data_IF_659123596521
#
_entry.id   IF_659123596521
#
_cell.length_a   1.000
_cell.length_b   1.000
_cell.length_c   1.000
_cell.angle_alpha   90.00
_cell.angle_beta   90.00
_cell.angle_gamma   90.00
#
_symmetry.space_group_name_H-M   'P 1'
#
loop_
_entity.id
_entity.type
_entity.pdbx_description
1 polymer ?
#
# COMPACT_ATOMS: atom_id res chain seq x y z
N UNK A 1 1.44 14.26 60.08
CA UNK A 1 1.60 14.88 59.04
C UNK A 1 1.08 14.04 57.93
N UNK A 2 0.26 14.98 57.14
CA UNK A 2 -0.17 13.86 55.82
C UNK A 2 0.67 14.76 55.08
N UNK A 3 1.59 14.02 53.73
CA UNK A 3 2.62 14.98 53.12
C UNK A 3 1.67 15.04 51.96
N UNK A 4 1.67 16.48 51.29
CA UNK A 4 0.61 17.18 50.25
C UNK A 4 1.31 15.87 49.17
N UNK A 5 0.07 14.68 48.34
CA UNK A 5 0.61 14.86 47.37
C UNK A 5 0.70 15.36 45.85
N UNK A 6 2.05 15.72 45.32
CA UNK A 6 2.75 16.85 44.79
C UNK A 6 2.08 16.12 43.24
N UNK A 7 0.73 17.22 42.97
CA UNK A 7 0.10 16.59 41.23
C UNK A 7 1.62 16.81 40.28
N UNK A 8 1.96 15.98 39.44
CA UNK A 8 2.34 16.49 38.44
C UNK A 8 1.61 16.61 36.88
N UNK A 9 2.18 17.62 36.22
CA UNK A 9 1.31 18.02 35.08
C UNK A 9 1.64 16.71 34.19
N UNK A 10 0.75 16.81 32.88
CA UNK A 10 1.16 15.68 31.83
C UNK A 10 2.44 15.47 30.85
N UNK A 11 3.11 14.88 30.71
CA UNK A 11 4.42 14.73 30.17
C UNK A 11 3.53 13.35 28.96
N UNK A 12 3.98 13.76 27.48
CA UNK A 12 4.01 12.94 26.21
C UNK A 12 5.48 12.50 25.52
N UNK A 13 5.37 11.51 25.43
CA UNK A 13 6.91 11.29 24.45
C UNK A 13 6.72 11.77 22.91
N UNK A 14 7.45 12.27 22.41
CA UNK A 14 7.84 12.42 20.70
C UNK A 14 6.61 11.07 19.92
N UNK A 15 5.57 11.75 19.28
CA UNK A 15 5.04 10.38 18.45
C UNK A 15 6.03 10.44 17.22
N UNK A 16 6.06 9.16 16.37
CA UNK A 16 6.83 8.78 15.33
C UNK A 16 5.82 9.24 13.88
N UNK A 17 6.58 10.13 13.24
CA UNK A 17 6.01 10.19 11.62
C UNK A 17 5.37 9.20 11.15
N UNK A 18 4.61 8.99 10.68
CA UNK A 18 4.08 7.87 10.11
C UNK A 18 4.46 7.81 8.45
N UNK A 19 4.87 7.04 7.75
CA UNK A 19 4.49 7.05 6.27
C UNK A 19 3.93 5.47 6.03
N UNK A 20 2.82 5.34 5.58
CA UNK A 20 1.75 4.40 5.04
C UNK A 20 1.88 4.26 3.53
N UNK A 21 1.28 2.47 3.34
CA UNK A 21 1.31 2.45 1.68
C UNK A 21 -0.59 2.50 1.95
N UNK A 22 -1.33 3.05 0.94
CA UNK A 22 -2.54 3.16 1.03
C UNK A 22 -2.95 2.22 1.13
N UNK A 23 -4.19 0.88 1.74
CA UNK A 23 -4.96 0.14 2.14
C UNK A 23 -3.83 -0.67 3.14
N UNK A 24 -3.19 0.02 3.96
CA UNK A 24 -2.21 -0.61 5.14
C UNK A 24 -3.07 -0.09 6.18
N UNK A 25 -2.98 -0.40 7.74
CA UNK A 25 -2.91 -0.01 8.47
C UNK A 25 -2.17 1.47 9.28
N UNK A 26 -2.70 1.97 10.26
CA UNK A 26 -2.04 3.15 10.52
C UNK A 26 -2.55 3.02 12.13
N UNK A 27 -1.35 2.94 12.86
CA UNK A 27 -1.13 3.09 14.34
C UNK A 27 -0.34 4.28 14.84
N UNK A 28 -1.02 5.39 15.83
CA UNK A 28 -0.26 6.46 16.10
C UNK A 28 -0.44 5.66 17.85
N UNK A 29 0.53 5.58 18.05
CA UNK A 29 0.67 5.93 19.89
C UNK A 29 1.41 7.02 20.49
N UNK A 30 0.26 7.31 21.69
CA UNK A 30 0.68 8.73 22.78
C UNK A 30 0.97 8.39 23.81
N UNK A 31 1.84 8.08 24.23
CA UNK A 31 2.22 7.54 25.71
C UNK A 31 2.48 9.02 26.71
N UNK A 32 1.64 9.52 27.49
CA UNK A 32 1.75 10.36 28.40
C UNK A 32 1.35 9.74 29.81
N UNK A 33 2.45 10.14 30.53
CA UNK A 33 2.67 9.58 31.86
C UNK A 33 2.29 11.85 32.79
N UNK A 34 1.84 11.54 34.57
CA UNK A 34 1.51 12.77 34.92
C UNK A 34 0.62 11.50 36.43
N UNK A 35 0.72 12.71 37.36
CA UNK A 35 -0.12 11.93 38.82
C UNK A 35 -1.41 13.46 38.95
N UNK A 36 -2.36 13.76 38.57
CA UNK A 36 -3.23 12.08 38.23
C UNK A 36 -3.10 11.85 37.17
N UNK A 37 -3.28 10.67 36.41
CA UNK A 37 -2.94 9.75 35.52
C UNK A 37 -3.69 10.57 34.27
N UNK A 38 -3.06 10.79 33.14
CA UNK A 38 -3.85 11.90 32.16
C UNK A 38 -4.88 11.57 31.46
N UNK A 39 -6.00 11.84 31.36
CA UNK A 39 -7.12 11.37 30.01
C UNK A 39 -6.44 12.19 28.46
N UNK A 40 -5.96 10.96 27.47
CA UNK A 40 -5.24 11.08 26.61
C UNK A 40 -6.52 11.45 24.73
N UNK A 41 -6.72 11.83 24.72
CA UNK A 41 -7.45 12.56 23.56
C UNK A 41 -6.84 12.60 21.77
N UNK A 42 -7.05 11.99 20.38
CA UNK A 42 -6.67 12.57 19.48
C UNK A 42 -7.59 13.67 18.36
N UNK A 43 -6.94 13.92 17.94
CA UNK A 43 -7.79 15.34 16.71
C UNK A 43 -6.44 15.45 15.39
N UNK A 44 -7.39 16.07 14.59
CA UNK A 44 -6.80 16.03 13.23
C UNK A 44 -6.50 17.78 13.00
N UNK A 45 -5.86 18.31 12.69
CA UNK A 45 -5.85 19.29 11.92
C UNK A 45 -6.46 19.77 11.29
N UNK A 46 -7.00 18.86 10.12
CA UNK A 46 -7.80 19.20 9.17
C UNK A 46 -9.29 18.68 9.33
N UNK A 47 -9.51 18.63 10.73
CA UNK A 47 -10.66 18.43 11.42
C UNK A 47 -11.12 17.13 11.70
N UNK A 48 -11.48 15.90 11.12
CA UNK A 48 -12.29 15.15 11.51
C UNK A 48 -11.37 13.99 11.38
N UNK A 49 -11.48 13.17 12.23
CA UNK A 49 -10.77 11.89 12.33
C UNK A 49 -12.02 10.72 11.96
N UNK A 50 -11.57 9.92 11.42
CA UNK A 50 -12.51 8.66 11.00
C UNK A 50 -11.70 7.30 11.36
N UNK A 51 -11.45 7.16 12.72
CA UNK A 51 -10.71 6.02 13.29
C UNK A 51 -11.50 4.54 13.30
N UNK A 52 -10.76 3.66 12.94
CA UNK A 52 -11.50 2.80 12.81
C UNK A 52 -11.00 2.26 14.20
N UNK A 53 -10.70 2.26 15.16
CA UNK A 53 -10.88 2.20 16.81
C UNK A 53 -9.95 3.37 17.69
N UNK A 54 -10.17 3.88 19.08
CA UNK A 54 -9.26 4.34 19.51
C UNK A 54 -9.56 4.06 21.11
N UNK A 55 -8.23 3.36 21.64
CA UNK A 55 -8.01 3.28 22.92
C UNK A 55 -7.62 3.88 23.89
N UNK A 56 -8.06 4.74 24.20
CA UNK A 56 -7.05 5.98 24.87
C UNK A 56 -5.28 6.61 24.33
N UNK A 57 -4.77 5.76 24.84
CA UNK A 57 -3.60 6.19 24.03
C UNK A 57 -3.39 5.59 22.68
N UNK A 58 -4.05 5.05 22.39
CA UNK A 58 -3.71 4.36 20.37
C UNK A 58 -5.12 4.51 19.79
N UNK A 59 -4.66 5.18 18.64
CA UNK A 59 -5.29 5.70 17.50
C UNK A 59 -5.29 4.62 16.14
N UNK A 60 -6.27 4.29 15.93
CA UNK A 60 -6.51 2.88 14.67
C UNK A 60 -7.23 3.19 13.60
N UNK A 61 -6.09 3.26 12.42
CA UNK A 61 -7.09 3.29 11.28
C UNK A 61 -6.85 2.22 10.28
N UNK A 62 -7.52 1.21 9.84
CA UNK A 62 -7.16 0.25 9.32
C UNK A 62 -6.70 -0.16 8.09
N UNK A 63 -7.36 0.81 7.75
CA UNK A 63 -7.42 0.53 5.79
C UNK A 63 -6.83 2.25 5.39
N UNK A 64 -5.79 2.87 5.64
CA UNK A 64 -5.25 3.84 5.02
C UNK A 64 -5.78 4.16 3.73
N UNK A 65 -6.42 5.48 3.79
CA UNK A 65 -7.22 6.32 2.47
C UNK A 65 -5.91 7.84 2.55
N UNK A 66 -6.17 7.84 1.64
CA UNK A 66 -4.84 9.14 0.84
C UNK A 66 -5.97 10.53 1.85
N UNK A 67 -7.02 10.48 2.59
CA UNK A 67 -7.73 11.72 2.99
C UNK A 67 -7.18 11.43 4.83
N UNK A 68 -6.56 10.10 4.94
CA UNK A 68 -6.14 10.38 6.34
C UNK A 68 -4.36 10.94 6.47
N UNK A 69 -3.95 11.27 5.06
CA UNK A 69 -2.72 11.72 5.21
C UNK A 69 -3.02 13.05 6.49
N UNK A 70 -1.99 13.87 6.55
CA UNK A 70 -2.03 15.06 7.87
C UNK A 70 -1.59 14.86 9.07
N UNK A 71 -1.91 16.26 9.87
CA UNK A 71 -1.33 16.07 11.04
C UNK A 71 -2.38 15.68 12.34
N UNK A 72 -1.84 14.82 13.08
CA UNK A 72 -2.23 13.94 14.41
C UNK A 72 -1.79 15.16 15.47
N UNK A 73 -2.82 15.40 16.46
CA UNK A 73 -2.56 16.04 17.93
C UNK A 73 -3.08 15.19 18.81
N UNK A 74 -2.11 14.60 19.57
CA UNK A 74 -2.11 13.94 20.81
C UNK A 74 -2.61 14.99 21.81
N UNK A 75 -3.27 14.96 22.36
CA UNK A 75 -3.89 15.94 23.96
C UNK A 75 -3.32 15.05 24.77
N UNK A 76 -2.60 15.44 26.55
CA UNK A 76 -2.84 14.72 27.57
C UNK A 76 -3.29 16.06 28.50
N UNK A 77 -4.38 15.42 29.30
CA UNK A 77 -5.12 16.28 30.47
C UNK A 77 -5.14 15.61 31.56
N UNK A 78 -4.59 16.26 32.88
CA UNK A 78 -4.88 16.22 34.41
C UNK A 78 -5.41 17.52 34.94
N UNK A 79 -5.79 17.56 35.92
CA UNK A 79 -6.34 18.82 36.89
C UNK A 79 -5.08 19.76 37.44
N UNK A 80 -3.51 19.57 36.90
CA UNK A 80 -2.30 20.51 36.81
C UNK A 80 -2.80 21.13 35.76
N UNK A 81 -2.51 20.21 34.20
CA UNK A 81 -2.49 20.76 33.18
C UNK A 81 -2.66 20.24 31.92
N UNK A 82 -2.76 20.75 30.33
CA UNK A 82 -3.13 20.19 29.46
C UNK A 82 -1.35 20.44 28.98
N UNK A 83 -1.08 19.21 28.12
CA UNK A 83 0.13 19.20 27.22
C UNK A 83 -0.37 18.55 25.46
N UNK A 84 0.35 19.15 24.66
CA UNK A 84 0.26 18.39 23.29
C UNK A 84 1.42 17.93 22.58
N UNK A 85 1.38 17.22 21.08
CA UNK A 85 2.23 16.85 20.89
C UNK A 85 1.28 16.40 18.96
N UNK A 86 2.25 16.66 18.61
CA UNK A 86 2.05 16.54 17.14
C UNK A 86 2.36 15.35 15.91
N UNK A 87 2.49 14.27 15.18
CA UNK A 87 2.63 14.05 14.41
C UNK A 87 2.06 13.64 13.06
N UNK A 88 3.09 13.55 12.25
CA UNK A 88 2.70 13.74 10.50
C UNK A 88 2.43 12.29 10.02
N UNK A 89 0.98 12.08 9.28
CA UNK A 89 1.29 10.86 8.35
C UNK A 89 1.14 11.24 7.03
N UNK A 90 1.91 10.23 6.64
CA UNK A 90 1.57 10.55 5.13
C UNK A 90 1.11 8.98 4.65
N UNK A 91 0.66 9.43 3.37
CA UNK A 91 0.06 8.17 2.72
C UNK A 91 0.32 8.19 1.04
N UNK A 92 1.57 6.98 0.76
CA UNK A 92 1.76 6.98 0.02
C UNK A 92 1.25 6.23 -1.27
N UNK A 93 1.53 5.57 -2.56
CA UNK A 93 0.44 5.02 -3.48
C UNK A 93 1.78 4.26 -4.15
N UNK A 94 1.39 2.80 -4.66
CA UNK A 94 1.86 1.95 -5.25
C UNK A 94 1.71 2.28 -6.12
N UNK A 95 2.08 1.60 -7.71
CA UNK A 95 2.02 2.01 -9.10
C UNK A 95 0.46 2.05 -9.73
N UNK A 96 -0.07 2.48 -10.38
CA UNK A 96 -1.06 1.64 -11.35
C UNK A 96 -0.46 0.55 -12.12
N UNK A 97 -1.43 -0.69 -12.61
CA UNK A 97 -1.03 -1.73 -13.06
C UNK A 97 -1.32 -1.34 -14.86
N UNK A 98 0.10 -1.57 -15.36
CA UNK A 98 0.05 -1.63 -16.95
C UNK A 98 -0.61 -2.53 -17.84
N UNK A 99 -1.33 -2.08 -18.55
CA UNK A 99 -2.30 -2.82 -19.31
C UNK A 99 -1.60 -3.70 -21.17
N UNK A 100 -0.96 -4.88 -20.61
CA UNK A 100 -0.13 -5.52 -21.41
C UNK A 100 -1.06 -5.43 -23.10
N UNK A 101 -0.96 -5.88 -23.84
CA UNK A 101 -0.91 -6.09 -25.48
C UNK A 101 0.06 -7.16 -25.50
N UNK A 102 -0.80 -7.52 -26.79
CA UNK A 102 0.27 -9.00 -27.97
C UNK A 102 0.49 -8.18 -29.02
N UNK A 103 1.30 -8.49 -29.49
CA UNK A 103 1.70 -7.90 -31.01
C UNK A 103 2.19 -8.87 -32.01
N UNK A 104 2.99 -10.45 -31.79
CA UNK A 104 3.47 -11.22 -32.37
C UNK A 104 3.10 -12.55 -31.63
N UNK A 105 2.38 -13.28 -32.00
CA UNK A 105 1.86 -14.50 -31.68
C UNK A 105 2.04 -15.22 -32.68
N UNK A 106 3.83 -16.53 -32.81
CA UNK A 106 3.77 -17.79 -33.65
C UNK A 106 3.58 -18.96 -32.63
N UNK A 107 3.73 -20.22 -33.26
CA UNK A 107 4.00 -21.27 -32.10
C UNK A 107 5.04 -21.12 -31.32
N UNK A 108 5.93 -21.18 -31.17
CA UNK A 108 7.04 -20.66 -30.30
C UNK A 108 7.15 -19.28 -28.90
N UNK A 109 6.92 -18.53 -29.86
CA UNK A 109 7.19 -17.32 -29.46
C UNK A 109 5.87 -16.09 -29.03
N UNK A 110 6.04 -15.64 -28.12
CA UNK A 110 4.26 -14.73 -27.49
C UNK A 110 5.06 -13.37 -27.18
N UNK A 111 4.94 -11.82 -27.82
CA UNK A 111 5.72 -11.03 -27.71
C UNK A 111 4.06 -9.77 -26.81
N UNK A 112 5.18 -9.82 -25.76
CA UNK A 112 3.91 -8.65 -24.94
C UNK A 112 4.25 -7.17 -24.46
N UNK A 113 3.93 -6.24 -24.90
CA UNK A 113 4.28 -5.25 -24.83
C UNK A 113 3.05 -4.65 -23.90
N UNK A 114 3.85 -3.30 -22.90
CA UNK A 114 2.91 -2.56 -21.95
C UNK A 114 3.61 -1.16 -21.96
N UNK A 115 2.28 -0.03 -21.79
CA UNK A 115 3.35 1.43 -21.30
C UNK A 115 3.39 1.50 -19.83
N UNK A 116 4.26 2.49 -19.91
CA UNK A 116 4.01 2.88 -18.46
C UNK A 116 2.61 3.18 -17.46
N UNK A 117 2.90 2.87 -16.40
CA UNK A 117 1.72 3.22 -16.04
C UNK A 117 1.68 4.39 -14.64
N UNK A 118 0.57 5.92 -14.83
CA UNK A 118 0.82 6.03 -13.78
C UNK A 118 1.12 5.80 -12.58
N UNK A 119 1.91 6.83 -11.59
CA UNK A 119 2.53 6.19 -10.45
C UNK A 119 2.52 7.09 -9.38
N UNK A 120 1.70 8.51 -9.42
CA UNK A 120 1.10 9.33 -8.43
C UNK A 120 2.75 9.74 -7.96
N UNK A 121 3.71 10.43 -8.75
CA UNK A 121 4.79 10.68 -8.60
C UNK A 121 6.11 10.34 -8.11
N UNK A 122 5.60 8.90 -7.78
CA UNK A 122 7.00 8.04 -7.15
C UNK A 122 7.52 7.44 -8.38
N UNK A 123 8.59 7.07 -8.43
CA UNK A 123 9.29 6.41 -9.81
C UNK A 123 8.97 4.40 -9.90
N UNK A 124 8.71 4.52 -10.91
CA UNK A 124 8.41 2.74 -10.95
C UNK A 124 9.95 2.34 -10.89
N UNK A 125 10.30 1.52 -10.58
CA UNK A 125 11.64 0.59 -10.32
C UNK A 125 11.64 -0.55 -11.16
N UNK A 126 10.79 -1.55 -11.28
CA UNK A 126 10.61 -2.16 -12.48
C UNK A 126 9.26 -2.76 -12.62
N UNK A 127 8.77 -4.22 -13.03
CA UNK A 127 7.90 -4.86 -13.85
C UNK A 127 8.13 -5.73 -13.71
N UNK A 128 6.50 -6.95 -13.29
CA UNK A 128 6.48 -8.23 -13.22
C UNK A 128 5.93 -8.65 -14.00
N UNK A 129 6.03 -9.59 -15.25
CA UNK A 129 5.16 -10.29 -16.09
C UNK A 129 4.45 -11.42 -15.73
N UNK A 130 3.46 -11.69 -15.55
CA UNK A 130 2.44 -12.77 -14.99
C UNK A 130 2.65 -13.64 -16.02
N UNK A 131 2.53 -14.76 -16.41
CA UNK A 131 2.41 -15.60 -17.18
C UNK A 131 1.41 -17.03 -16.53
N UNK A 132 0.20 -17.05 -16.82
CA UNK A 132 -0.80 -17.88 -16.28
C UNK A 132 -0.86 -18.79 -18.07
N UNK A 133 -0.91 -20.09 -17.59
CA UNK A 133 -1.43 -20.96 -18.63
C UNK A 133 -2.83 -21.87 -18.10
N UNK A 134 -3.73 -21.40 -18.90
CA UNK A 134 -4.97 -21.80 -18.86
C UNK A 134 -5.76 -22.81 -19.67
N UNK A 135 -6.64 -23.34 -18.80
CA UNK A 135 -7.64 -24.50 -19.94
C UNK A 135 -7.92 -23.95 -20.38
N UNK A 136 -9.18 -25.37 -20.70
CA UNK A 136 -10.82 -25.24 -21.70
C UNK A 136 -11.55 -24.49 -21.11
N UNK A 137 -11.61 -24.18 -20.11
CA UNK A 137 -12.41 -23.65 -19.11
C UNK A 137 -12.03 -22.39 -18.19
N UNK A 138 -11.18 -22.21 -19.08
CA UNK A 138 -10.36 -20.86 -18.63
C UNK A 138 -9.90 -20.51 -17.09
N UNK A 139 -9.68 -21.87 -16.53
CA UNK A 139 -9.04 -21.99 -15.13
C UNK A 139 -7.62 -21.84 -15.07
N UNK A 140 -7.00 -21.55 -13.92
CA UNK A 140 -5.39 -21.02 -14.12
C UNK A 140 -5.05 -22.87 -13.81
N UNK A 141 -3.73 -23.38 -14.50
CA UNK A 141 -3.23 -24.75 -14.65
C UNK A 141 -1.83 -24.55 -14.02
N UNK A 142 -1.15 -23.45 -14.54
CA UNK A 142 -0.04 -22.83 -13.59
C UNK A 142 0.29 -21.46 -13.84
N UNK A 143 0.91 -20.88 -13.29
CA UNK A 143 1.56 -19.83 -13.26
C UNK A 143 3.13 -19.57 -13.22
N UNK A 144 3.66 -18.33 -13.91
CA UNK A 144 5.39 -18.30 -13.45
C UNK A 144 4.99 -16.15 -13.44
N UNK A 145 6.38 -16.11 -13.13
CA UNK A 145 6.13 -14.51 -12.69
C UNK A 145 7.60 -14.22 -13.05
N UNK A 146 8.10 -13.35 -14.52
CA UNK A 146 9.44 -12.64 -14.37
C UNK A 146 9.81 -11.50 -14.05
N UNK A 147 10.59 -10.85 -14.07
CA UNK A 147 10.96 -9.52 -13.51
C UNK A 147 11.38 -8.55 -14.71
N UNK A 148 11.00 -7.78 -14.78
CA UNK A 148 12.32 -6.78 -15.88
C UNK A 148 12.72 -4.96 -15.30
N UNK A 149 13.44 -4.72 -15.86
CA UNK A 149 13.72 -3.44 -15.17
C UNK A 149 12.86 -2.35 -15.83
N UNK A 150 12.97 -0.95 -15.43
CA UNK A 150 12.01 0.03 -15.50
C UNK A 150 12.06 0.51 -16.97
N UNK A 151 12.88 0.22 -17.68
CA UNK A 151 13.24 0.70 -18.60
C UNK A 151 12.26 0.06 -19.87
N UNK A 152 12.63 -1.46 -19.36
CA UNK A 152 12.14 -2.55 -20.22
C UNK A 152 10.33 -2.26 -19.94
N UNK A 153 9.65 -2.35 -21.41
CA UNK A 153 8.30 -2.18 -21.59
C UNK A 153 7.75 -3.55 -22.47
N UNK A 154 8.52 -4.21 -22.78
CA UNK A 154 8.55 -5.57 -23.13
C UNK A 154 9.13 -6.83 -23.26
N UNK A 155 8.00 -7.72 -23.03
CA UNK A 155 8.55 -9.49 -22.62
C UNK A 155 8.33 -10.50 -23.64
N UNK A 156 9.95 -11.06 -24.23
CA UNK A 156 9.54 -12.13 -25.18
C UNK A 156 9.26 -13.50 -24.54
N UNK A 157 8.13 -14.33 -23.96
CA UNK A 157 7.41 -15.39 -23.41
C UNK A 157 7.72 -16.86 -24.95
N UNK A 158 9.29 -17.62 -24.47
CA UNK A 158 9.19 -18.29 -24.83
C UNK A 158 9.04 -19.39 -24.31
N UNK A 159 9.26 -21.11 -25.01
CA UNK A 159 8.73 -22.51 -24.21
C UNK A 159 7.02 -22.26 -24.20
N UNK A 160 6.29 -21.51 -25.53
CA UNK A 160 4.96 -21.66 -25.73
C UNK A 160 4.78 -22.73 -26.64
N UNK A 161 3.91 -23.64 -26.00
CA UNK A 161 3.14 -25.20 -26.30
C UNK A 161 1.66 -24.50 -27.30
N UNK A 162 1.61 -25.21 -28.47
CA UNK A 162 1.06 -25.04 -29.62
C UNK A 162 -0.48 -26.23 -29.25
N UNK A 163 -1.56 -25.08 -29.31
CA UNK A 163 -2.84 -25.40 -28.81
C UNK A 163 -2.78 -25.28 -27.11
N UNK A 164 -1.58 -24.83 -26.48
CA UNK A 164 -2.55 -23.78 -25.45
C UNK A 164 -2.51 -22.23 -25.16
N UNK A 165 -3.70 -22.21 -24.37
CA UNK A 165 -3.88 -20.73 -23.71
C UNK A 165 -3.00 -20.18 -22.70
N UNK A 166 -2.82 -18.95 -22.75
CA UNK A 166 -1.37 -17.88 -22.02
C UNK A 166 -2.33 -16.65 -21.89
N UNK A 167 -2.91 -16.47 -20.74
CA UNK A 167 -2.89 -14.87 -20.02
C UNK A 167 -2.00 -14.54 -19.60
N UNK A 168 -1.52 -12.91 -19.96
CA UNK A 168 -0.74 -12.55 -19.24
C UNK A 168 -0.91 -10.93 -18.75
N UNK A 169 -0.75 -10.92 -17.08
CA UNK A 169 -1.09 -9.50 -17.18
C UNK A 169 0.23 -8.92 -16.45
N UNK A 170 0.51 -7.83 -16.54
CA UNK A 170 1.72 -6.90 -15.79
C UNK A 170 0.97 -5.91 -14.65
N UNK A 171 2.49 -6.25 -13.55
CA UNK A 171 2.86 -5.49 -12.78
C UNK A 171 3.33 -4.20 -12.56
N UNK A 172 3.38 -2.95 -11.94
CA UNK A 172 4.38 -2.32 -11.48
C UNK A 172 4.76 -1.89 -10.50
N UNK A 173 6.31 -1.92 -9.93
CA UNK A 173 6.97 -2.07 -8.75
C UNK A 173 6.84 -0.77 -8.54
N UNK A 174 7.05 0.27 -7.34
CA UNK A 174 8.22 1.36 -6.47
C UNK A 174 8.30 0.94 -5.13
N UNK A 175 9.16 1.51 -4.50
CA UNK A 175 9.65 1.37 -2.68
C UNK A 175 8.14 1.00 -1.88
N UNK A 176 7.19 1.32 -2.62
CA UNK A 176 5.92 1.24 -1.37
C UNK A 176 4.75 -0.45 -1.89
N UNK A 177 5.85 -0.58 -3.21
CA UNK A 177 5.29 -2.40 -3.05
C UNK A 177 4.50 -2.39 -4.58
N UNK A 178 4.17 -3.85 -4.90
CA UNK A 178 3.84 -3.83 -6.11
C UNK A 178 2.25 -3.10 -6.42
N UNK A 179 1.91 -2.94 -7.61
CA UNK A 179 0.66 -2.39 -8.04
C UNK A 179 -0.65 -3.83 -8.28
N UNK A 180 -1.90 -3.62 -7.94
CA UNK A 180 -2.66 -4.46 -7.80
C UNK A 180 -2.99 -5.62 -9.36
N UNK A 181 -2.50 -6.50 -9.05
CA UNK A 181 -3.01 -7.53 -9.66
C UNK A 181 -4.00 -7.88 -10.63
N UNK A 182 -4.73 -6.48 -11.34
CA UNK A 182 -5.78 -6.69 -12.20
C UNK A 182 -5.98 -7.40 -13.15
N UNK A 183 -6.55 -8.84 -12.75
CA UNK A 183 -6.47 -9.84 -14.05
C UNK A 183 -7.47 -9.57 -14.96
N UNK A 184 -8.13 -8.29 -15.04
CA UNK A 184 -9.06 -7.32 -15.97
C UNK A 184 -8.34 -6.87 -16.75
N UNK A 185 -7.14 -6.86 -16.17
CA UNK A 185 -6.07 -5.58 -17.54
C UNK A 185 -4.90 -6.59 -17.97
N UNK A 186 -5.35 -7.52 -18.46
CA UNK A 186 -4.58 -9.30 -19.25
C UNK A 186 -4.58 -8.88 -20.54
N UNK A 187 -3.82 -9.79 -21.51
CA UNK A 187 -3.82 -10.47 -22.90
C UNK A 187 -4.38 -11.76 -22.46
N UNK A 188 -5.20 -12.44 -22.90
CA UNK A 188 -5.38 -13.93 -23.60
C UNK A 188 -5.10 -13.81 -24.77
N UNK A 189 -3.98 -14.93 -24.95
CA UNK A 189 -3.53 -15.50 -26.00
C UNK A 189 -3.77 -17.35 -26.48
N UNK A 190 -4.53 -17.88 -27.18
CA UNK A 190 -4.82 -18.92 -27.86
C UNK A 190 -3.65 -19.39 -28.93
N UNK A 191 -2.49 -20.28 -28.71
CA UNK A 191 -1.47 -20.80 -29.54
C UNK A 191 -2.30 -21.26 -31.01
N UNK A 192 -1.91 -21.09 -31.63
CA UNK A 192 -2.65 -22.06 -32.50
C UNK A 192 -2.08 -23.04 -33.25
N UNK A 193 -2.24 -24.09 -33.77
CA UNK A 193 -1.45 -25.60 -34.13
C UNK A 193 -0.91 -24.45 -35.56
N UNK A 194 0.18 -25.45 -36.12
CA UNK A 194 0.45 -25.61 -37.34
C UNK A 194 -0.10 -25.55 -38.53
#
# INVERSE_FOLDING_TARGET
MNEAQRNVGPSISPIENKTVTKGEPILLLCNATGDPAPNVSWSKASGTINPSYVSGKELWILSAKLSDAGKYICTAKNDVSMTTVEAFVTVMLRPHSPVPLSTQITHLTINVYWKKPKSHGYPVLMYSVHRVELDQAGQEVTSRTYHVNEDVHHYEAGDIESGKTYKFYVTAWNTHGESVKDHRKSVTVKVQKP
#
